data_IF_480046616655
#
_entry.id   IF_480046616655
#
_cell.length_a   1.000
_cell.length_b   1.000
_cell.length_c   1.000
_cell.angle_alpha   90.00
_cell.angle_beta   90.00
_cell.angle_gamma   90.00
#
_symmetry.space_group_name_H-M   'P 1'
#
loop_
_entity.id
_entity.type
_entity.pdbx_description
1 polymer ?
#
# COMPACT_ATOMS: atom_id res chain seq x y z
N UNK A 1 -34.43 14.76 51.29
CA UNK A 1 -33.43 13.03 52.08
C UNK A 1 -32.64 13.06 51.02
N UNK A 2 -31.21 13.45 51.04
CA UNK A 2 -30.61 12.69 51.98
C UNK A 2 -30.50 11.08 52.77
N UNK A 3 -29.73 10.42 53.01
CA UNK A 3 -28.17 10.25 52.28
C UNK A 3 -28.41 8.76 51.51
N UNK A 4 -26.69 8.51 50.83
CA UNK A 4 -25.68 8.73 51.52
C UNK A 4 -24.78 7.77 50.30
N UNK A 5 -23.13 8.46 50.33
CA UNK A 5 -22.60 7.69 49.59
C UNK A 5 -21.34 6.95 50.47
N UNK A 6 -20.95 5.72 49.85
CA UNK A 6 -20.01 5.02 50.90
C UNK A 6 -19.18 4.64 49.83
N UNK A 7 -17.77 4.68 50.09
CA UNK A 7 -16.04 4.55 49.49
C UNK A 7 -15.53 3.15 50.53
N UNK A 8 -14.57 2.76 49.59
CA UNK A 8 -13.54 1.71 50.31
C UNK A 8 -13.24 0.70 49.22
N UNK A 9 -11.36 0.14 49.43
CA UNK A 9 -11.35 -0.71 49.43
C UNK A 9 -10.87 -2.01 47.62
N UNK A 10 -9.84 -0.72 47.52
CA UNK A 10 -9.06 -1.29 46.39
C UNK A 10 -8.36 -2.22 47.17
N UNK A 11 -8.27 -3.75 46.94
CA UNK A 11 -7.55 -4.91 47.25
C UNK A 11 -6.45 -4.58 46.90
N UNK A 12 -4.97 -4.88 47.24
CA UNK A 12 -3.92 -5.14 46.88
C UNK A 12 -3.35 -6.35 47.03
N UNK A 13 -3.64 -7.32 45.76
CA UNK A 13 -2.65 -8.54 45.59
C UNK A 13 -1.30 -8.30 45.85
N UNK A 14 -0.66 -9.68 46.32
CA UNK A 14 0.79 -9.54 46.94
C UNK A 14 1.50 -9.93 45.42
N UNK A 15 2.39 -9.62 45.02
CA UNK A 15 3.62 -9.30 43.87
C UNK A 15 4.38 -10.86 44.21
N UNK A 16 4.23 -11.92 43.14
CA UNK A 16 4.54 -12.86 42.89
C UNK A 16 5.95 -12.56 41.92
N UNK A 17 7.04 -12.49 42.63
CA UNK A 17 8.21 -12.08 40.89
C UNK A 17 8.68 -13.37 40.63
N UNK A 18 8.29 -13.33 39.25
CA UNK A 18 8.89 -14.47 38.42
C UNK A 18 9.93 -13.76 37.57
N UNK A 19 11.39 -13.84 37.39
CA UNK A 19 12.76 -13.16 37.11
C UNK A 19 12.67 -13.78 35.83
N UNK A 20 12.39 -12.98 34.52
CA UNK A 20 12.61 -13.83 33.33
C UNK A 20 13.85 -13.29 32.85
N UNK A 21 14.67 -13.72 32.58
CA UNK A 21 16.57 -13.63 31.88
C UNK A 21 16.25 -13.13 30.68
N UNK A 22 15.54 -12.11 30.38
CA UNK A 22 15.61 -11.03 29.05
C UNK A 22 15.83 -9.88 29.45
N UNK A 23 16.76 -9.23 29.70
CA UNK A 23 17.05 -7.55 29.77
C UNK A 23 16.45 -6.57 28.51
N UNK A 24 15.54 -6.33 28.27
CA UNK A 24 15.11 -5.47 27.93
C UNK A 24 15.18 -4.38 28.06
N UNK A 25 16.51 -3.14 27.30
CA UNK A 25 16.96 -2.26 27.51
C UNK A 25 15.72 -1.18 27.57
N UNK A 26 15.39 -0.65 28.90
CA UNK A 26 14.40 0.17 28.95
C UNK A 26 15.60 1.09 28.91
N UNK A 27 15.31 1.75 27.91
CA UNK A 27 15.48 3.42 27.93
C UNK A 27 14.41 4.13 28.30
N UNK A 28 14.63 4.07 30.24
CA UNK A 28 14.45 5.43 30.09
C UNK A 28 14.89 6.94 30.34
N UNK A 29 14.52 7.54 29.63
CA UNK A 29 15.00 8.99 29.83
C UNK A 29 14.60 9.92 28.79
N UNK A 30 12.86 9.64 28.03
CA UNK A 30 12.48 10.59 27.36
C UNK A 30 12.52 12.01 27.76
N UNK A 31 13.14 12.64 28.12
CA UNK A 31 13.31 14.46 28.49
C UNK A 31 13.71 14.57 26.42
N UNK A 32 13.00 14.82 25.83
CA UNK A 32 12.94 15.69 24.69
C UNK A 32 14.02 16.84 24.50
N UNK A 33 14.92 16.74 24.64
CA UNK A 33 15.66 18.01 23.25
C UNK A 33 15.42 17.97 23.13
N UNK A 34 15.00 19.48 22.36
CA UNK A 34 14.31 19.75 21.33
C UNK A 34 15.37 20.24 19.94
N UNK A 35 16.52 19.54 20.03
CA UNK A 35 17.36 19.34 19.22
C UNK A 35 17.10 18.42 17.89
N UNK A 36 17.49 19.46 16.80
CA UNK A 36 17.21 18.68 15.63
C UNK A 36 17.93 17.47 15.34
N UNK A 37 17.67 15.86 15.29
CA UNK A 37 18.53 14.75 15.24
C UNK A 37 18.67 14.04 13.71
N UNK A 38 19.32 13.35 13.66
CA UNK A 38 19.72 12.56 12.35
C UNK A 38 19.42 10.93 12.32
N UNK A 39 18.44 10.54 12.21
CA UNK A 39 17.99 8.95 12.19
C UNK A 39 18.13 8.22 10.70
N UNK A 40 19.55 7.58 10.63
CA UNK A 40 19.38 6.32 9.27
C UNK A 40 18.33 5.06 9.32
N UNK A 41 17.65 5.63 8.07
CA UNK A 41 16.76 4.52 7.90
C UNK A 41 17.58 3.11 7.43
N UNK A 42 17.27 1.92 8.11
CA UNK A 42 17.88 0.73 7.45
C UNK A 42 17.51 -0.06 6.37
N UNK A 43 15.91 0.39 6.46
CA UNK A 43 15.29 -0.17 5.17
C UNK A 43 15.49 0.81 4.38
N UNK A 44 15.68 1.75 3.58
CA UNK A 44 15.83 2.55 3.07
C UNK A 44 17.38 3.36 2.47
N UNK A 45 18.27 2.99 3.67
CA UNK A 45 19.82 3.61 3.64
C UNK A 45 19.61 4.94 3.28
N UNK A 46 18.73 5.87 4.15
CA UNK A 46 18.97 6.77 3.91
C UNK A 46 18.93 7.96 5.35
N UNK A 47 19.12 8.72 4.97
CA UNK A 47 19.31 9.65 6.92
C UNK A 47 18.09 10.23 6.73
N UNK A 48 17.24 10.93 7.14
CA UNK A 48 16.26 11.80 8.29
C UNK A 48 16.52 12.47 8.89
N UNK A 49 16.05 13.69 9.09
CA UNK A 49 16.06 14.85 9.60
C UNK A 49 14.67 14.74 10.62
N UNK A 50 14.56 14.69 11.77
CA UNK A 50 13.92 14.71 13.03
C UNK A 50 14.09 16.26 13.99
N UNK A 51 13.17 16.86 13.63
CA UNK A 51 12.88 18.32 14.20
C UNK A 51 11.75 18.28 14.47
N UNK A 52 11.24 18.87 15.89
CA UNK A 52 10.53 19.22 16.43
C UNK A 52 10.43 21.10 16.81
N UNK A 53 9.23 21.38 16.29
CA UNK A 53 8.84 22.69 15.64
C UNK A 53 7.74 22.51 16.94
N UNK A 54 8.67 23.59 17.72
CA UNK A 54 7.74 23.71 19.21
C UNK A 54 6.87 24.61 19.47
N UNK A 55 6.01 25.60 17.57
CA UNK A 55 5.07 26.25 17.71
C UNK A 55 3.83 24.96 17.14
N UNK A 56 4.15 23.67 16.49
CA UNK A 56 3.09 23.43 16.26
C UNK A 56 3.34 21.72 16.91
N UNK A 57 1.82 20.99 17.15
CA UNK A 57 1.13 20.35 17.35
C UNK A 57 1.05 18.89 16.96
N UNK A 58 1.08 17.76 16.93
CA UNK A 58 0.42 16.74 15.72
C UNK A 58 -0.76 17.04 15.69
N UNK A 59 -1.61 17.63 16.36
CA UNK A 59 -3.20 17.82 15.94
C UNK A 59 -2.86 18.80 15.01
N UNK A 60 -2.36 19.72 14.80
CA UNK A 60 -2.08 21.20 14.22
C UNK A 60 -1.76 20.53 12.31
N UNK A 61 -1.25 19.61 12.03
CA UNK A 61 -1.43 18.57 10.75
C UNK A 61 -2.31 18.55 10.45
N UNK A 62 -3.45 19.12 10.18
CA UNK A 62 -4.18 18.78 8.98
C UNK A 62 -3.79 18.18 7.85
N UNK A 63 -4.26 16.92 7.37
CA UNK A 63 -4.09 16.63 6.21
C UNK A 63 -5.14 17.31 5.44
N UNK A 64 -4.60 17.43 3.90
CA UNK A 64 -5.32 17.60 3.17
C UNK A 64 -6.48 16.75 2.82
N UNK A 65 -7.67 17.13 3.52
CA UNK A 65 -9.10 16.26 3.24
C UNK A 65 -9.16 15.92 1.76
N UNK A 66 -8.54 15.68 0.90
CA UNK A 66 -8.99 14.96 -0.54
C UNK A 66 -10.18 14.14 -0.48
N UNK A 67 -11.13 14.54 0.11
CA UNK A 67 -12.57 13.70 0.08
C UNK A 67 -12.64 15.20 -1.31
N UNK A 68 -12.60 14.23 -2.31
CA UNK A 68 -12.55 15.05 -3.52
C UNK A 68 -13.86 15.32 -4.38
N UNK A 69 -14.69 16.88 -3.66
CA UNK A 69 -15.68 16.85 -4.07
C UNK A 69 -16.23 17.00 -5.63
N UNK A 70 -14.54 16.52 -6.28
CA UNK A 70 -15.30 16.56 -7.50
C UNK A 70 -16.67 16.11 -8.05
N UNK A 71 -17.81 16.65 -8.77
CA UNK A 71 -18.39 16.03 -9.65
C UNK A 71 -18.31 15.39 -10.41
N UNK A 72 -17.03 14.80 -11.04
CA UNK A 72 -17.17 13.73 -11.63
C UNK A 72 -17.26 12.24 -10.87
N UNK A 73 -17.00 12.32 -9.31
CA UNK A 73 -17.22 11.12 -8.85
C UNK A 73 -18.65 10.14 -9.07
N UNK A 74 -19.59 10.67 -9.83
CA UNK A 74 -20.98 10.43 -10.08
C UNK A 74 -20.72 9.77 -11.76
N UNK A 75 -19.58 9.99 -12.26
CA UNK A 75 -19.72 9.81 -14.00
C UNK A 75 -18.75 8.15 -14.17
N UNK A 76 -19.66 7.30 -14.70
CA UNK A 76 -19.15 6.29 -15.34
C UNK A 76 -17.68 6.74 -16.01
N UNK A 77 -16.70 5.44 -15.82
CA UNK A 77 -15.15 5.45 -16.71
C UNK A 77 -15.02 4.01 -17.40
N UNK A 78 -13.50 4.33 -18.25
CA UNK A 78 -13.17 2.96 -18.66
C UNK A 78 -13.42 1.38 -17.82
N UNK A 79 -12.81 1.73 -16.46
CA UNK A 79 -13.06 0.68 -15.30
C UNK A 79 -14.53 0.44 -14.86
N UNK A 80 -15.49 0.84 -15.16
CA UNK A 80 -16.73 0.74 -14.77
C UNK A 80 -17.67 -0.40 -15.93
N UNK A 81 -18.03 -1.11 -14.83
CA UNK A 81 -18.89 -2.56 -15.26
C UNK A 81 -20.00 -2.04 -16.58
N UNK A 82 -19.60 -2.78 -17.90
CA UNK A 82 -20.45 -2.33 -18.75
C UNK A 82 -19.87 -0.93 -20.08
N UNK A 83 -18.51 -1.35 -19.61
CA UNK A 83 -17.61 -0.15 -20.57
C UNK A 83 -16.21 -1.38 -20.28
N UNK A 84 -16.29 -2.78 -20.46
CA UNK A 84 -15.21 -3.16 -20.53
C UNK A 84 -14.31 -2.93 -22.56
N UNK A 85 -14.81 -3.06 -23.26
CA UNK A 85 -15.07 -2.85 -25.01
C UNK A 85 -13.89 -1.57 -25.36
N UNK A 86 -13.94 -0.33 -24.26
CA UNK A 86 -13.72 0.55 -24.13
C UNK A 86 -11.84 0.44 -23.10
N UNK A 87 -11.92 -0.22 -22.76
CA UNK A 87 -10.82 -0.74 -21.46
C UNK A 87 -9.27 -1.64 -22.45
N UNK A 88 -8.19 -1.78 -21.87
CA UNK A 88 -7.45 -2.04 -22.75
C UNK A 88 -7.80 -3.74 -22.40
N UNK A 89 -7.06 -4.80 -22.84
CA UNK A 89 -6.93 -5.86 -23.16
C UNK A 89 -7.13 -6.17 -21.69
N UNK A 90 -7.56 -7.14 -21.78
CA UNK A 90 -7.95 -7.91 -20.01
C UNK A 90 -7.12 -9.22 -19.82
N UNK A 91 -6.66 -9.60 -18.66
CA UNK A 91 -5.49 -10.50 -18.56
C UNK A 91 -6.53 -11.80 -17.46
N UNK A 92 -7.10 -11.19 -16.25
CA UNK A 92 -8.21 -12.22 -15.74
C UNK A 92 -8.95 -11.30 -15.57
N UNK A 93 -10.25 -11.90 -14.42
CA UNK A 93 -11.04 -11.11 -14.07
C UNK A 93 -11.69 -12.54 -12.63
N UNK A 94 -12.18 -11.89 -11.50
CA UNK A 94 -12.91 -12.41 -10.24
C UNK A 94 -14.26 -12.30 -10.04
N UNK A 95 -15.56 -13.03 -10.20
CA UNK A 95 -15.17 -14.38 -10.43
C UNK A 95 -14.71 -14.65 -12.10
N UNK A 96 -14.07 -15.73 -12.54
CA UNK A 96 -13.24 -16.18 -13.54
C UNK A 96 -14.54 -16.08 -14.43
N UNK A 97 -14.24 -15.72 -15.69
CA UNK A 97 -15.14 -15.40 -16.96
C UNK A 97 -17.06 -15.25 -16.99
N UNK A 98 -16.94 -14.60 -15.59
CA UNK A 98 -18.28 -13.92 -15.19
C UNK A 98 -18.18 -12.47 -15.28
N UNK A 99 -19.43 -12.20 -16.41
CA UNK A 99 -20.09 -10.93 -16.65
C UNK A 99 -20.02 -9.90 -15.30
N UNK A 100 -20.46 -10.51 -14.44
CA UNK A 100 -20.85 -9.82 -13.15
C UNK A 100 -19.54 -9.74 -12.01
N UNK A 101 -18.47 -9.15 -13.00
CA UNK A 101 -16.81 -9.27 -11.97
C UNK A 101 -17.13 -8.38 -11.08
N UNK A 102 -16.13 -8.26 -10.14
CA UNK A 102 -15.49 -8.10 -8.97
C UNK A 102 -14.42 -7.05 -8.75
N UNK A 103 -13.41 -7.52 -9.47
CA UNK A 103 -12.34 -7.64 -9.34
C UNK A 103 -11.40 -7.79 -10.95
N UNK A 104 -10.77 -6.92 -11.79
CA UNK A 104 -10.53 -7.46 -13.10
C UNK A 104 -9.24 -6.68 -12.74
N UNK A 105 -7.96 -7.36 -13.69
CA UNK A 105 -6.91 -7.13 -14.16
C UNK A 105 -6.42 -6.77 -15.34
N UNK A 106 -6.34 -5.54 -15.97
CA UNK A 106 -6.26 -5.54 -17.35
C UNK A 106 -4.80 -4.72 -17.39
N UNK A 107 -4.39 -4.40 -18.97
CA UNK A 107 -3.22 -3.57 -19.17
C UNK A 107 -3.49 -2.33 -18.83
N UNK A 108 -2.03 -1.58 -18.67
CA UNK A 108 -2.32 -0.09 -18.15
C UNK A 108 -2.08 0.52 -19.77
N UNK A 109 -3.36 1.23 -19.58
CA UNK A 109 -3.81 2.16 -20.77
C UNK A 109 -2.72 2.98 -20.99
N UNK A 110 -2.10 3.85 -20.05
CA UNK A 110 -0.58 4.39 -19.90
C UNK A 110 0.28 3.81 -19.50
N UNK A 111 0.47 2.78 -20.25
CA UNK A 111 1.86 1.71 -19.76
C UNK A 111 3.24 2.65 -20.05
N UNK A 112 3.89 2.90 -18.46
CA UNK A 112 5.48 3.58 -19.12
C UNK A 112 6.59 2.55 -19.52
N UNK A 113 6.15 1.21 -19.50
CA UNK A 113 6.61 0.34 -20.33
C UNK A 113 6.52 -0.52 -21.18
N UNK A 114 6.97 -0.96 -21.75
CA UNK A 114 6.64 -1.75 -23.23
C UNK A 114 6.64 -3.25 -22.75
N UNK A 115 5.57 -4.15 -22.88
CA UNK A 115 5.63 -5.84 -23.08
C UNK A 115 6.19 -6.24 -24.81
N UNK A 116 6.51 -5.33 -25.62
CA UNK A 116 6.58 -5.48 -27.14
C UNK A 116 8.28 -5.40 -27.08
N UNK A 117 8.93 -5.14 -26.42
CA UNK A 117 10.20 -4.51 -26.51
C UNK A 117 11.74 -5.62 -26.62
N UNK A 118 11.91 -5.68 -27.28
CA UNK A 118 12.83 -6.84 -27.01
C UNK A 118 14.21 -6.99 -25.42
N UNK A 119 14.12 -8.20 -25.08
CA UNK A 119 14.69 -8.37 -24.05
C UNK A 119 16.21 -8.48 -24.05
N UNK A 120 16.97 -7.45 -23.31
CA UNK A 120 18.15 -7.86 -22.98
C UNK A 120 18.46 -8.28 -21.85
N UNK A 121 19.09 -9.76 -21.64
CA UNK A 121 19.28 -9.94 -20.13
C UNK A 121 20.68 -9.78 -19.72
N UNK A 122 22.17 -9.28 -21.20
CA UNK A 122 23.06 -9.52 -20.33
C UNK A 122 23.65 -7.86 -21.27
N UNK A 123 22.82 -6.80 -20.47
CA UNK A 123 23.57 -5.40 -20.80
C UNK A 123 25.22 -5.12 -19.70
N UNK A 124 25.83 -4.59 -20.42
CA UNK A 124 27.15 -4.36 -20.20
C UNK A 124 27.30 -3.11 -19.39
N UNK A 125 27.21 -3.11 -17.58
CA UNK A 125 27.74 -2.65 -16.38
C UNK A 125 27.82 -1.08 -16.73
N UNK A 126 27.91 -0.46 -18.07
CA UNK A 126 28.39 0.55 -18.40
C UNK A 126 27.59 1.72 -19.70
N UNK A 127 26.57 0.86 -19.78
CA UNK A 127 25.22 1.29 -20.33
C UNK A 127 24.60 2.34 -19.99
N UNK A 128 24.63 3.48 -20.33
CA UNK A 128 23.75 4.58 -19.33
C UNK A 128 22.40 4.86 -19.95
N UNK A 129 21.56 3.74 -20.69
CA UNK A 129 20.51 3.79 -21.61
C UNK A 129 19.89 2.39 -21.65
N UNK A 130 18.88 2.07 -21.27
CA UNK A 130 18.37 0.76 -21.33
C UNK A 130 16.69 1.17 -22.10
N UNK A 131 16.30 0.32 -23.20
CA UNK A 131 14.98 0.00 -23.78
C UNK A 131 13.92 -0.39 -22.23
N UNK A 132 12.83 0.64 -22.34
CA UNK A 132 11.80 0.24 -21.50
C UNK A 132 10.99 -1.14 -20.97
N UNK A 133 11.71 -1.84 -21.11
CA UNK A 133 11.13 -3.13 -21.29
C UNK A 133 10.32 -3.50 -20.03
N UNK A 134 8.96 -4.00 -20.01
CA UNK A 134 8.66 -4.87 -18.60
C UNK A 134 6.72 -4.82 -18.76
N UNK A 135 6.09 -4.82 -17.92
CA UNK A 135 4.87 -5.08 -17.40
C UNK A 135 3.97 -4.30 -16.75
N UNK A 136 3.29 -3.11 -17.22
CA UNK A 136 2.75 -2.58 -16.30
C UNK A 136 0.86 -2.85 -16.44
N UNK A 137 0.47 -3.00 -15.54
CA UNK A 137 -1.25 -3.38 -15.56
C UNK A 137 -1.91 -3.02 -14.42
N UNK A 138 -3.10 -2.51 -14.68
CA UNK A 138 -3.93 -2.09 -13.46
C UNK A 138 -4.76 -3.35 -12.91
N UNK A 139 -5.28 -3.01 -11.68
CA UNK A 139 -6.29 -3.98 -10.64
C UNK A 139 -7.12 -2.44 -10.46
N UNK A 140 -8.32 -3.09 -11.33
CA UNK A 140 -9.38 -2.96 -10.89
C UNK A 140 -10.14 -3.28 -9.43
N UNK A 141 -10.57 -2.29 -8.63
CA UNK A 141 -10.58 -2.65 -7.30
C UNK A 141 -12.55 -3.04 -6.99
N UNK A 142 -12.91 -2.44 -7.57
CA UNK A 142 -14.82 -2.33 -7.72
C UNK A 142 -15.32 -2.19 -9.61
N UNK A 143 -16.20 -3.04 -9.61
CA UNK A 143 -17.05 -2.45 -10.82
C UNK A 143 -17.72 -1.07 -10.79
N UNK A 144 -18.06 -0.58 -9.31
CA UNK A 144 -18.78 0.49 -9.12
C UNK A 144 -17.86 1.87 -8.63
N UNK A 145 -18.00 2.82 -9.55
CA UNK A 145 -16.96 4.03 -9.37
C UNK A 145 -17.34 5.15 -8.34
N UNK A 146 -17.99 4.54 -7.58
CA UNK A 146 -18.22 5.51 -5.96
C UNK A 146 -17.47 5.06 -5.34
N UNK A 147 -16.92 3.71 -5.39
CA UNK A 147 -16.55 3.12 -4.24
C UNK A 147 -15.06 3.37 -4.18
N UNK A 148 -14.73 3.10 -2.63
CA UNK A 148 -13.43 3.11 -2.90
C UNK A 148 -12.98 2.07 -1.35
N UNK A 149 -11.41 1.84 -1.91
CA UNK A 149 -10.92 0.85 -0.94
C UNK A 149 -11.73 0.57 0.97
N UNK A 150 -11.49 1.68 1.13
CA UNK A 150 -12.10 1.77 2.43
C UNK A 150 -13.40 1.22 2.89
N UNK A 151 -14.50 1.48 1.50
CA UNK A 151 -16.10 1.04 1.84
C UNK A 151 -16.32 -0.28 1.19
N UNK A 152 -15.24 -1.01 0.82
CA UNK A 152 -14.79 -2.28 0.87
C UNK A 152 -15.07 -3.33 2.36
N UNK A 153 -15.26 -4.65 2.49
CA UNK A 153 -15.46 -5.28 3.27
C UNK A 153 -13.36 -5.91 3.30
N UNK A 154 -13.19 -6.25 4.77
CA UNK A 154 -11.83 -7.02 4.71
C UNK A 154 -11.99 -8.33 3.52
N UNK A 155 -13.27 -9.04 3.60
CA UNK A 155 -13.34 -10.09 2.34
C UNK A 155 -12.59 -9.80 0.79
N UNK A 156 -13.47 -8.30 0.97
CA UNK A 156 -12.94 -8.01 -0.76
C UNK A 156 -11.82 -7.57 -0.62
N UNK A 157 -11.49 -6.84 -0.01
CA UNK A 157 -9.49 -6.29 -0.32
C UNK A 157 -9.14 -7.91 0.08
N UNK A 158 -9.13 -8.46 0.77
CA UNK A 158 -8.47 -10.13 0.68
C UNK A 158 -8.91 -10.46 -0.68
N UNK A 159 -9.65 -10.85 -1.50
CA UNK A 159 -9.54 -10.91 -2.74
C UNK A 159 -9.00 -10.14 -3.53
N UNK A 160 -8.65 -8.76 -3.62
CA UNK A 160 -8.35 -8.17 -4.03
C UNK A 160 -6.42 -8.52 -3.92
N UNK A 161 -6.01 -8.47 -2.60
CA UNK A 161 -4.39 -8.60 -2.55
C UNK A 161 -4.27 -10.37 -3.11
N UNK A 162 -5.10 -11.12 -3.03
CA UNK A 162 -5.07 -12.54 -3.77
C UNK A 162 -5.01 -12.41 -5.23
N UNK A 163 -5.67 -11.47 -5.95
CA UNK A 163 -5.66 -11.03 -7.89
C UNK A 163 -4.45 -10.43 -7.63
N UNK A 164 -4.09 -9.57 -6.79
CA UNK A 164 -2.07 -9.26 -7.00
C UNK A 164 -1.03 -10.29 -6.82
N UNK A 165 -1.59 -11.51 -5.68
CA UNK A 165 -0.78 -12.68 -5.77
C UNK A 165 -0.49 -13.44 -6.96
N UNK A 166 -2.06 -13.40 -7.68
CA UNK A 166 -1.87 -14.11 -8.88
C UNK A 166 -1.27 -13.45 -10.01
N UNK A 167 -1.24 -12.55 -10.24
CA UNK A 167 -0.59 -11.36 -11.49
C UNK A 167 0.69 -11.77 -10.75
N UNK A 168 1.15 -11.61 -9.69
CA UNK A 168 2.49 -11.54 -9.05
C UNK A 168 3.42 -12.67 -9.43
N UNK A 169 2.21 -14.09 -9.20
CA UNK A 169 3.07 -15.31 -9.44
C UNK A 169 3.19 -15.59 -10.87
N UNK A 170 2.15 -14.96 -11.38
CA UNK A 170 2.44 -15.28 -13.54
C UNK A 170 3.45 -14.64 -13.68
N UNK A 171 3.79 -13.15 -13.27
CA UNK A 171 5.27 -12.52 -13.72
C UNK A 171 6.43 -13.04 -13.44
N UNK A 172 6.61 -13.47 -11.72
CA UNK A 172 7.24 -14.52 -11.40
C UNK A 172 8.12 -15.36 -12.18
N UNK A 173 7.57 -16.10 -13.49
CA UNK A 173 8.02 -16.79 -13.95
C UNK A 173 8.45 -16.22 -15.30
N UNK A 174 8.41 -14.75 -15.76
CA UNK A 174 8.81 -14.47 -16.66
C UNK A 174 10.67 -14.21 -15.98
N UNK A 175 11.88 -15.00 -16.64
CA UNK A 175 13.28 -14.71 -16.74
C UNK A 175 13.52 -13.35 -16.90
N UNK A 176 12.97 -12.84 -18.06
CA UNK A 176 13.41 -11.02 -18.13
C UNK A 176 12.92 -10.40 -17.13
N UNK A 177 12.04 -10.76 -15.92
CA UNK A 177 11.69 -9.87 -14.78
C UNK A 177 12.53 -10.08 -13.79
N UNK A 178 13.16 -8.87 -13.16
CA UNK A 178 14.10 -8.73 -11.64
C UNK A 178 13.13 -8.68 -10.80
N UNK A 179 12.20 -7.60 -11.19
CA UNK A 179 11.72 -6.74 -9.88
C UNK A 179 10.09 -6.62 -10.60
N UNK A 180 9.00 -6.82 -9.50
CA UNK A 180 8.03 -6.55 -9.36
C UNK A 180 7.19 -5.59 -8.53
N UNK A 181 6.42 -4.48 -8.45
CA UNK A 181 6.10 -3.36 -7.51
C UNK A 181 4.74 -3.65 -7.68
N UNK A 182 4.20 -3.80 -6.86
CA UNK A 182 2.69 -3.67 -6.06
C UNK A 182 2.59 -2.37 -5.70
N UNK A 183 1.69 -1.56 -6.21
CA UNK A 183 1.53 -0.58 -5.38
C UNK A 183 -0.62 -0.65 -5.80
N UNK A 184 -1.07 0.23 -4.58
CA UNK A 184 -2.64 0.41 -4.41
C UNK A 184 -3.15 0.55 -6.16
N UNK A 185 -3.80 -0.63 -6.78
CA UNK A 185 -4.69 -0.83 -8.12
C UNK A 185 -3.64 -0.33 -9.06
N UNK A 186 -2.21 -0.88 -9.00
CA UNK A 186 -1.50 -1.24 -10.21
C UNK A 186 -0.13 -2.04 -9.79
N UNK A 187 0.24 -3.01 -10.79
CA UNK A 187 1.27 -3.84 -10.92
C UNK A 187 2.27 -3.14 -11.81
N UNK A 188 3.55 -3.10 -11.43
CA UNK A 188 4.52 -2.51 -12.61
C UNK A 188 6.06 -3.36 -12.29
N UNK A 189 5.86 -4.63 -13.43
CA UNK A 189 7.41 -5.45 -13.15
C UNK A 189 7.96 -5.16 -14.17
N UNK A 190 9.41 -4.97 -13.93
CA UNK A 190 10.58 -4.54 -14.56
C UNK A 190 11.94 -5.34 -14.64
N UNK A 191 12.10 -5.56 -16.09
CA UNK A 191 13.80 -6.34 -16.56
C UNK A 191 15.19 -5.31 -15.57
N UNK A 192 14.98 -4.30 -15.19
CA UNK A 192 16.25 -3.62 -15.18
C UNK A 192 16.68 -3.28 -13.92
N UNK A 193 17.21 -3.90 -12.98
CA UNK A 193 18.41 -4.02 -12.40
C UNK A 193 19.70 -4.38 -11.97
#
# INVERSE_FOLDING_TARGET
MRTKSVGGGKRRCPSLSVSSPLSIITQENDDEDPSPQLRKSVIWNRWIIFSQDNGKKASDFKGKSTFNTNPSRNKPCVFCIGHEDECTPEIFRVPYDETNWKIRVVENPNAVLSRDLPVFIDVPEFVGVLDGFGIHDVVIESPVHSDQLLDLSPKEIGEIFVAFTSRIQELVHLESIKYIQGRLSTVVALSAL
#
